data_IF_260912301849
#
_entry.id   IF_260912301849
#
_cell.length_a   1.000
_cell.length_b   1.000
_cell.length_c   1.000
_cell.angle_alpha   90.00
_cell.angle_beta   90.00
_cell.angle_gamma   90.00
#
_symmetry.space_group_name_H-M   'P 1'
#
loop_
_entity.id
_entity.type
_entity.pdbx_description
1 polymer ?
#
# COMPACT_ATOMS: atom_id res chain seq x y z
N UNK A 1 -22.82 -10.92 -0.41
CA UNK A 1 -21.12 -11.53 0.10
C UNK A 1 -20.30 -10.67 -0.94
N UNK A 2 -19.77 -9.85 -1.39
CA UNK A 2 -19.18 -9.54 -2.01
C UNK A 2 -17.68 -10.17 -2.72
N UNK A 3 -17.35 -10.34 -3.81
CA UNK A 3 -16.33 -11.53 -4.42
C UNK A 3 -15.00 -10.64 -3.81
N UNK A 4 -14.06 -10.94 -3.41
CA UNK A 4 -12.66 -10.76 -2.96
C UNK A 4 -12.21 -9.84 -3.77
N UNK A 5 -11.94 -10.07 -5.14
CA UNK A 5 -11.78 -9.34 -6.34
C UNK A 5 -11.99 -7.94 -6.99
N UNK A 6 -13.40 -7.66 -5.83
CA UNK A 6 -14.38 -6.34 -6.44
C UNK A 6 -14.08 -5.74 -4.73
N UNK A 7 -13.41 -5.84 -4.24
CA UNK A 7 -13.54 -4.99 -2.97
C UNK A 7 -12.23 -4.59 -3.30
N UNK A 8 -11.78 -2.81 -2.74
CA UNK A 8 -10.76 -1.95 -3.02
C UNK A 8 -9.89 -2.24 -1.55
N UNK A 9 -8.78 -2.43 -1.70
CA UNK A 9 -7.70 -2.48 -0.56
C UNK A 9 -8.02 -1.47 0.32
N UNK A 10 -8.04 -1.54 1.51
CA UNK A 10 -7.74 -0.05 2.23
C UNK A 10 -6.69 0.63 2.17
N UNK A 11 -5.66 0.74 2.07
CA UNK A 11 -4.69 1.21 1.25
C UNK A 11 -4.99 2.33 -0.07
N UNK A 12 -6.04 1.67 -0.96
CA UNK A 12 -6.85 2.58 -1.75
C UNK A 12 -7.46 3.78 -1.03
N UNK A 13 -7.96 3.29 -0.17
CA UNK A 13 -8.76 4.86 0.23
C UNK A 13 -7.98 5.54 1.14
N UNK A 14 -6.58 5.16 1.79
CA UNK A 14 -6.07 6.07 2.43
C UNK A 14 -4.90 6.88 1.05
N UNK A 15 -4.68 6.27 0.06
CA UNK A 15 -4.29 7.14 -1.00
C UNK A 15 -5.30 7.97 -1.79
N UNK A 16 -6.45 7.31 -1.93
CA UNK A 16 -7.55 8.27 -2.40
C UNK A 16 -7.64 9.46 -1.67
N UNK A 17 -7.77 9.59 -0.74
CA UNK A 17 -7.79 10.50 0.64
C UNK A 17 -6.34 11.38 0.15
N UNK A 18 -5.28 10.97 0.15
CA UNK A 18 -4.26 11.56 0.16
C UNK A 18 -3.76 12.55 -1.35
N UNK A 19 -4.21 11.92 -2.35
CA UNK A 19 -3.68 12.29 -3.75
C UNK A 19 -4.47 11.22 -4.73
N UNK A 20 -5.56 11.69 -5.84
CA UNK A 20 -5.94 10.96 -6.28
C UNK A 20 -4.86 10.46 -7.74
N UNK A 21 -4.58 11.28 -8.09
CA UNK A 21 -3.38 10.93 -9.10
C UNK A 21 -1.65 9.35 -8.83
N UNK A 22 -1.72 9.93 -7.23
CA UNK A 22 -0.77 8.87 -6.69
C UNK A 22 -1.57 7.48 -6.81
N UNK A 23 -2.89 7.73 -6.03
CA UNK A 23 -4.00 6.49 -5.86
C UNK A 23 -3.77 5.62 -7.13
N UNK A 24 -4.11 6.24 -8.09
CA UNK A 24 -4.03 5.34 -9.53
C UNK A 24 -2.97 5.10 -10.45
N UNK A 25 -1.83 6.27 -9.95
CA UNK A 25 -0.53 5.21 -10.02
C UNK A 25 -0.25 4.01 -9.53
N UNK A 26 -0.23 4.03 -8.09
CA UNK A 26 -0.27 2.35 -7.52
C UNK A 26 -1.16 1.71 -7.79
N UNK A 27 -2.21 1.90 -7.61
CA UNK A 27 -3.63 0.83 -7.66
C UNK A 27 -3.81 0.63 -9.35
N UNK A 28 -3.51 1.25 -10.14
CA UNK A 28 -3.78 1.50 -11.58
C UNK A 28 -2.68 0.72 -12.11
N UNK A 29 -1.62 1.51 -12.39
CA UNK A 29 -0.48 1.57 -12.93
C UNK A 29 0.57 0.36 -12.56
N UNK A 30 0.22 0.04 -11.24
CA UNK A 30 1.56 -0.86 -10.48
C UNK A 30 3.05 0.75 -9.90
N UNK A 31 2.72 1.76 -10.41
CA UNK A 31 4.19 2.51 -10.32
C UNK A 31 4.08 2.96 -8.84
N UNK A 32 5.11 2.04 -8.28
CA UNK A 32 5.33 2.59 -7.22
C UNK A 32 6.90 2.80 -7.07
N UNK A 33 6.61 4.66 -6.15
CA UNK A 33 7.98 5.39 -5.87
C UNK A 33 7.92 5.47 -3.87
N UNK A 34 8.61 4.15 -3.93
CA UNK A 34 9.19 4.30 -2.29
C UNK A 34 9.61 5.80 -2.03
N UNK A 35 8.49 6.03 -1.01
CA UNK A 35 9.46 6.96 0.05
C UNK A 35 10.32 6.57 0.96
N UNK A 36 10.91 6.83 1.84
CA UNK A 36 12.24 6.73 2.83
C UNK A 36 11.59 6.26 4.17
N UNK A 37 10.02 6.43 4.53
CA UNK A 37 9.61 6.21 5.89
C UNK A 37 8.90 4.67 5.42
N UNK A 38 8.31 4.27 3.92
CA UNK A 38 7.96 3.35 3.84
C UNK A 38 8.93 2.37 3.55
N UNK A 39 9.95 2.04 3.22
CA UNK A 39 10.98 1.56 3.41
C UNK A 39 11.85 1.10 5.01
N UNK A 40 11.69 2.14 5.35
CA UNK A 40 12.03 2.03 6.87
C UNK A 40 10.99 1.18 7.47
N UNK A 41 9.87 1.08 7.20
CA UNK A 41 8.57 0.66 8.13
C UNK A 41 9.12 -1.22 7.29
N UNK A 42 9.13 -1.35 6.16
CA UNK A 42 9.27 -2.76 5.86
C UNK A 42 10.83 -3.23 6.20
N UNK A 43 11.39 -3.10 6.67
CA UNK A 43 12.57 -3.50 7.47
C UNK A 43 12.59 -3.76 8.76
N UNK A 44 12.02 -2.78 9.49
CA UNK A 44 10.76 -2.84 10.63
C UNK A 44 10.36 -4.20 11.17
N UNK A 45 9.33 -4.21 9.92
CA UNK A 45 8.12 -5.62 9.87
C UNK A 45 8.56 -6.80 9.80
N UNK A 46 10.13 -7.01 8.71
CA UNK A 46 10.81 -8.14 8.62
C UNK A 46 11.64 -7.94 9.85
N UNK A 47 12.07 -7.28 10.38
CA UNK A 47 12.52 -7.96 11.49
C UNK A 47 12.28 -8.57 12.88
N UNK A 48 10.91 -7.69 13.16
CA UNK A 48 9.74 -8.02 14.11
C UNK A 48 8.88 -9.58 13.69
N UNK A 49 9.26 -9.54 12.55
CA UNK A 49 8.78 -10.87 11.72
C UNK A 49 9.83 -12.45 11.97
N UNK A 50 11.40 -11.91 11.88
CA UNK A 50 12.18 -13.18 11.74
C UNK A 50 12.23 -13.37 13.71
N UNK A 51 11.78 -12.77 14.28
CA UNK A 51 12.24 -12.82 16.02
C UNK A 51 11.18 -13.48 16.93
N UNK A 52 9.56 -14.30 16.10
CA UNK A 52 8.80 -15.43 16.44
C UNK A 52 8.93 -16.39 15.92
#
# INVERSE_FOLDING_TARGET
MHDESSLLPLSALQHLRFCERRCALIHIEQVWAHKQFTAEGNLLHEHAQRTG
#
